data_IF_320895397628
#
_entry.id   IF_320895397628
#
_cell.length_a   1.000
_cell.length_b   1.000
_cell.length_c   1.000
_cell.angle_alpha   90.00
_cell.angle_beta   90.00
_cell.angle_gamma   90.00
#
_symmetry.space_group_name_H-M   'P 1'
#
loop_
_entity.id
_entity.type
_entity.pdbx_description
1 polymer ?
#
# COMPACT_ATOMS: atom_id res chain seq x y z
N UNK A 1 16.40 18.76 1.25
CA UNK A 1 16.13 17.20 2.03
C UNK A 1 15.37 16.69 3.10
N UNK A 2 14.99 17.26 3.82
CA UNK A 2 13.25 17.01 4.72
C UNK A 2 12.60 16.94 3.45
N UNK A 3 12.34 17.51 2.83
CA UNK A 3 10.76 17.39 2.13
C UNK A 3 10.64 16.03 1.15
N UNK A 4 12.44 15.99 0.59
CA UNK A 4 12.58 14.71 -0.20
C UNK A 4 12.74 13.56 0.63
N UNK A 5 12.93 13.52 2.01
CA UNK A 5 12.64 12.40 2.81
C UNK A 5 10.95 12.23 3.28
N UNK A 6 10.26 13.32 3.08
CA UNK A 6 9.12 13.40 4.04
C UNK A 6 7.97 12.53 3.04
N UNK A 7 8.20 13.34 1.42
CA UNK A 7 7.24 13.18 0.54
C UNK A 7 7.55 11.86 -0.09
N UNK A 8 8.76 11.45 -0.26
CA UNK A 8 9.43 9.89 -0.68
C UNK A 8 8.97 8.46 0.38
N UNK A 9 8.75 8.77 1.80
CA UNK A 9 8.25 8.04 2.28
C UNK A 9 6.95 7.81 2.29
N UNK A 10 6.32 8.65 2.24
CA UNK A 10 4.23 8.91 2.31
C UNK A 10 4.65 8.33 0.81
N UNK A 11 5.19 8.95 -0.19
CA UNK A 11 5.22 8.13 -1.11
C UNK A 11 5.15 6.38 -1.88
N UNK A 12 6.01 5.93 -0.81
CA UNK A 12 6.42 4.55 -0.68
C UNK A 12 5.02 3.97 0.25
N UNK A 13 5.07 4.29 0.80
CA UNK A 13 3.13 4.28 2.32
C UNK A 13 2.11 3.64 1.40
N UNK A 14 2.27 4.98 0.67
CA UNK A 14 0.89 5.30 -0.35
C UNK A 14 1.18 3.76 -1.77
N UNK A 15 1.95 3.86 -2.05
CA UNK A 15 2.32 3.02 -3.21
C UNK A 15 2.14 1.47 -2.77
N UNK A 16 2.92 1.25 -1.65
CA UNK A 16 2.39 -0.02 -0.76
C UNK A 16 1.30 -0.54 -0.87
N UNK A 17 0.61 0.56 0.10
CA UNK A 17 -1.04 0.69 0.20
C UNK A 17 -1.70 0.64 -0.46
N UNK A 18 -1.50 0.91 -1.73
CA UNK A 18 -2.37 0.88 -2.90
C UNK A 18 -2.07 -0.03 -3.82
N UNK A 19 -1.49 -1.03 -3.56
CA UNK A 19 -0.70 -2.21 -4.67
C UNK A 19 -1.50 -3.32 -4.53
N UNK A 20 -1.89 -4.09 -2.73
CA UNK A 20 -3.26 -5.01 -2.46
C UNK A 20 -4.76 -4.64 -3.78
N UNK A 21 -4.91 -2.97 -3.37
CA UNK A 21 -6.07 -3.02 -3.84
C UNK A 21 -5.83 -3.28 -5.30
N UNK A 22 -4.99 -2.32 -6.19
CA UNK A 22 -5.18 -2.46 -7.58
C UNK A 22 -5.13 -4.32 -8.40
N UNK A 23 -4.08 -4.98 -7.50
CA UNK A 23 -3.93 -6.49 -7.30
C UNK A 23 -5.06 -7.11 -7.61
N UNK A 24 -5.97 -7.05 -6.16
CA UNK A 24 -7.30 -7.09 -5.96
C UNK A 24 -8.27 -7.01 -7.20
N UNK A 25 -8.30 -5.63 -7.46
CA UNK A 25 -8.86 -5.31 -8.16
C UNK A 25 -8.88 -6.03 -9.95
N UNK A 26 -8.04 -5.73 -10.59
CA UNK A 26 -7.39 -6.33 -11.69
C UNK A 26 -7.68 -7.76 -11.90
N UNK A 27 -7.82 -8.65 -11.01
CA UNK A 27 -7.85 -10.04 -10.59
C UNK A 27 -9.38 -10.72 -9.75
N UNK A 28 -10.13 -9.42 -10.66
CA UNK A 28 -11.38 -10.22 -9.99
C UNK A 28 -11.69 -10.44 -8.42
N UNK A 29 -10.01 -10.04 -7.69
CA UNK A 29 -10.85 -10.82 -6.39
C UNK A 29 -11.32 -9.72 -5.18
N UNK A 30 -12.13 -10.30 -4.21
CA UNK A 30 -12.84 -9.27 -3.22
C UNK A 30 -11.46 -8.90 -2.02
N UNK A 31 -11.69 -7.71 -1.90
CA UNK A 31 -10.83 -6.73 -0.76
C UNK A 31 -11.57 -5.78 -0.08
N UNK A 32 -10.65 -5.77 1.25
CA UNK A 32 -11.49 -4.62 2.28
C UNK A 32 -11.09 -3.36 1.56
N UNK A 33 -12.03 -2.39 1.42
CA UNK A 33 -11.89 -0.89 0.74
C UNK A 33 -13.25 -0.20 1.26
N UNK A 34 -12.40 0.90 1.55
CA UNK A 34 -14.10 2.50 2.09
C UNK A 34 -14.70 1.99 1.25
N UNK A 35 -14.75 1.93 -0.37
CA UNK A 35 -16.02 2.37 -1.15
C UNK A 35 -16.88 0.77 -1.58
N UNK A 36 -16.23 -0.15 -1.08
CA UNK A 36 -16.72 -1.12 -1.16
C UNK A 36 -15.79 -2.25 -1.28
N UNK A 37 -16.01 -3.31 -0.85
CA UNK A 37 -14.93 -4.73 -1.32
C UNK A 37 -15.02 -5.40 -2.55
N UNK A 38 -15.55 -5.29 -3.50
CA UNK A 38 -16.02 -6.01 -5.22
C UNK A 38 -14.14 -5.36 -6.21
N UNK A 39 -14.36 -6.33 -7.37
CA UNK A 39 -13.10 -5.92 -7.71
C UNK A 39 -13.16 -4.43 -8.35
N UNK A 40 -14.16 -3.69 -9.03
CA UNK A 40 -14.16 -2.31 -9.53
C UNK A 40 -14.15 -1.23 -8.33
N UNK A 41 -14.38 -1.66 -7.24
CA UNK A 41 -13.90 -0.68 -6.36
C UNK A 41 -12.42 -0.16 -5.78
N UNK A 42 -11.96 -1.68 -5.55
CA UNK A 42 -10.70 -2.15 -5.59
C UNK A 42 -9.35 -1.32 -6.82
N UNK A 43 -10.02 -2.07 -8.13
CA UNK A 43 -9.14 -1.26 -9.04
C UNK A 43 -9.47 0.15 -8.85
N UNK A 44 -10.41 0.81 -8.82
CA UNK A 44 -10.29 2.30 -9.02
C UNK A 44 -9.23 2.98 -7.70
N UNK A 45 -9.78 2.42 -6.69
CA UNK A 45 -9.15 2.81 -5.20
C UNK A 45 -7.39 2.70 -5.17
N UNK A 46 -6.63 1.53 -5.65
CA UNK A 46 -5.65 1.11 -6.10
C UNK A 46 -4.95 1.90 -6.71
N UNK A 47 -5.57 2.86 -8.10
CA UNK A 47 -5.25 2.96 -9.26
C UNK A 47 -5.39 4.76 -8.99
N UNK A 48 -6.00 5.20 -8.19
CA UNK A 48 -6.09 6.74 -7.54
C UNK A 48 -4.86 6.40 -6.40
N UNK A 49 -4.89 5.63 -5.62
CA UNK A 49 -3.72 5.15 -4.92
C UNK A 49 -2.13 5.27 -5.19
N UNK A 50 -2.38 4.60 -6.42
CA UNK A 50 -0.66 4.66 -7.06
C UNK A 50 -0.41 5.84 -8.29
N UNK A 51 -1.46 6.72 -8.57
CA UNK A 51 -1.53 7.98 -9.25
C UNK A 51 -0.84 9.23 -8.14
N UNK A 52 -1.33 9.17 -6.37
CA UNK A 52 -0.47 10.02 -5.40
C UNK A 52 0.49 9.33 -5.31
N UNK A 53 0.41 8.66 -4.94
CA UNK A 53 1.86 7.96 -4.35
C UNK A 53 3.09 8.73 -6.08
N UNK A 54 2.55 8.22 -7.25
CA UNK A 54 3.95 8.87 -8.22
C UNK A 54 3.59 10.46 -8.02
N UNK A 55 2.42 10.95 -7.52
CA UNK A 55 2.59 12.97 -7.52
C UNK A 55 3.34 13.22 -6.23
N UNK A 56 3.21 12.09 -5.47
CA UNK A 56 4.46 12.47 -4.01
C UNK A 56 6.05 12.33 -4.35
N UNK A 57 5.72 11.32 -5.14
CA UNK A 57 7.37 10.70 -5.52
C UNK A 57 7.93 11.88 -6.52
N UNK A 58 6.82 12.43 -7.99
CA UNK A 58 7.56 13.10 -8.45
C UNK A 58 7.55 14.67 -7.46
N UNK A 59 6.74 15.20 -6.28
CA UNK A 59 7.14 16.34 -5.82
C UNK A 59 8.00 16.12 -4.31
N UNK A 60 8.55 15.01 -4.20
CA UNK A 60 9.74 14.60 -3.65
C UNK A 60 10.97 15.42 -4.15
N UNK A 61 11.22 15.92 -5.39
CA UNK A 61 12.25 16.35 -6.02
C UNK A 61 13.86 15.28 -5.77
N UNK A 62 13.29 14.02 -5.74
CA UNK A 62 14.57 12.94 -5.66
C UNK A 62 15.51 13.31 -6.21
N UNK A 63 15.41 13.63 -7.72
CA UNK A 63 17.32 14.08 -7.90
C UNK A 63 18.20 15.24 -7.55
N UNK A 64 17.45 15.92 -6.40
CA UNK A 64 18.43 16.54 -5.81
C UNK A 64 19.01 15.60 -4.73
N UNK A 65 18.38 14.69 -4.56
CA UNK A 65 19.19 13.83 -3.11
C UNK A 65 18.60 12.26 -3.17
N UNK A 66 19.25 11.43 -4.39
CA UNK A 66 18.36 10.40 -4.84
C UNK A 66 18.65 9.48 -3.96
N UNK A 67 19.97 8.64 -3.21
CA UNK A 67 19.99 8.38 -2.01
C UNK A 67 19.01 8.25 -0.86
N UNK A 68 18.06 9.12 -0.37
CA UNK A 68 17.29 10.27 0.91
C UNK A 68 16.21 9.42 0.07
N UNK A 69 16.03 10.27 -1.31
CA UNK A 69 14.87 9.76 -2.08
C UNK A 69 14.64 8.10 -2.08
N UNK A 70 15.16 7.36 -2.85
CA UNK A 70 15.17 5.83 -2.58
C UNK A 70 14.78 4.91 -1.34
N UNK A 71 15.88 5.13 -0.48
CA UNK A 71 16.05 4.97 0.60
C UNK A 71 14.72 4.96 2.05
N UNK A 72 14.24 6.29 1.83
CA UNK A 72 13.01 6.81 2.67
C UNK A 72 11.72 5.72 1.52
N UNK A 73 11.77 6.14 0.47
CA UNK A 73 10.88 5.53 -0.28
C UNK A 73 10.46 3.61 -0.21
N UNK A 74 11.51 3.51 -0.18
CA UNK A 74 11.65 1.62 0.07
C UNK A 74 11.18 1.31 1.42
N UNK A 75 11.54 2.24 2.65
CA UNK A 75 11.48 2.52 3.81
C UNK A 75 9.53 2.20 4.13
N UNK A 76 9.22 3.36 3.41
CA UNK A 76 8.00 3.55 3.41
C UNK A 76 7.34 2.34 2.67
N UNK A 77 7.59 1.79 1.71
CA UNK A 77 7.10 0.41 1.20
C UNK A 77 6.91 -0.18 2.20
N UNK A 78 7.99 -1.05 3.09
CA UNK A 78 8.33 -1.77 3.75
C UNK A 78 7.79 -1.58 4.97
N UNK A 79 7.37 -0.40 5.72
CA UNK A 79 6.72 -0.20 6.67
C UNK A 79 5.17 -1.04 6.62
N UNK A 80 4.50 -0.09 5.52
CA UNK A 80 3.28 -0.21 5.51
C UNK A 80 2.87 -2.07 5.08
N UNK A 81 4.68 -2.63 4.16
CA UNK A 81 3.92 -4.26 4.00
C UNK A 81 4.31 -4.96 5.36
N UNK A 82 4.85 -4.26 6.35
CA UNK A 82 5.08 -5.16 7.40
C UNK A 82 3.69 -4.95 8.21
N UNK A 83 3.25 -3.74 8.32
CA UNK A 83 1.95 -3.22 8.97
C UNK A 83 0.56 -4.56 8.24
N UNK A 84 0.66 -4.63 6.82
CA UNK A 84 -0.14 -5.68 6.10
C UNK A 84 -0.29 -7.24 6.72
N UNK A 85 1.19 -7.50 6.69
CA UNK A 85 1.67 -8.72 6.88
C UNK A 85 1.55 -9.25 8.35
N UNK A 86 1.79 -8.57 9.34
CA UNK A 86 1.69 -8.28 11.02
C UNK A 86 0.19 -8.41 11.87
N UNK A 87 0.12 -7.45 12.44
CA UNK A 87 -1.22 -6.84 12.73
C UNK A 87 -2.22 -7.24 11.66
N UNK A 88 -2.07 -6.95 10.26
CA UNK A 88 -2.75 -6.40 9.61
C UNK A 88 -3.81 -5.15 9.69
N UNK A 89 -4.25 -4.35 8.74
CA UNK A 89 -5.04 -3.25 8.45
C UNK A 89 -5.96 -3.58 8.82
N UNK A 90 -6.76 -4.75 8.82
CA UNK A 90 -7.97 -5.31 9.10
C UNK A 90 -7.98 -6.70 9.99
N UNK A 91 -7.32 -6.46 11.02
CA UNK A 91 -6.78 -7.81 11.79
C UNK A 91 -7.04 -8.96 11.52
N UNK A 92 -6.54 -9.76 13.05
CA UNK A 92 -6.12 -11.40 12.68
C UNK A 92 -7.91 -11.85 12.37
N UNK A 93 -7.70 -12.26 11.83
CA UNK A 93 -8.84 -13.88 11.67
C UNK A 93 -8.11 -15.54 11.83
N UNK A 94 -7.47 -15.23 13.04
CA UNK A 94 -6.87 -16.79 13.52
C UNK A 94 -8.14 -17.19 14.42
N UNK A 95 -9.18 -17.66 13.12
CA UNK A 95 -10.33 -18.60 14.06
C UNK A 95 -10.47 -19.45 12.41
N UNK A 96 -10.18 -20.11 11.96
CA UNK A 96 -10.80 -21.24 10.98
C UNK A 96 -10.02 -22.09 10.72
N UNK A 97 -9.21 -22.55 11.88
CA UNK A 97 -9.01 -24.04 12.28
C UNK A 97 -9.66 -24.53 13.32
N UNK A 98 -11.05 -24.96 12.84
CA UNK A 98 -11.80 -25.61 13.55
C UNK A 98 -11.18 -27.16 12.67
N UNK A 99 -10.83 -28.31 13.68
CA UNK A 99 -10.70 -29.14 13.21
C UNK A 99 -12.10 -29.64 12.63
N UNK A 100 -12.57 -30.82 11.45
CA UNK A 100 -13.67 -31.36 11.37
C UNK A 100 -14.00 -32.09 12.02
N UNK A 101 -14.29 -32.69 13.55
CA UNK A 101 -14.62 -33.70 14.02
C UNK A 101 -15.56 -34.62 13.19
N UNK A 102 -15.07 -35.65 12.53
CA UNK A 102 -15.89 -36.48 12.29
C UNK A 102 -15.96 -37.63 13.57
#
# INVERSE_FOLDING_TARGET
MWQTIGLSLLGGVMGGNAFPHFVHGITRKRYPNLTGNGPVPNFIGGWAGLVLAALLLYWAHGDQHPAAAFGSAALGVLLIGLLHAGPGAFGRREAQERPVTR
#
